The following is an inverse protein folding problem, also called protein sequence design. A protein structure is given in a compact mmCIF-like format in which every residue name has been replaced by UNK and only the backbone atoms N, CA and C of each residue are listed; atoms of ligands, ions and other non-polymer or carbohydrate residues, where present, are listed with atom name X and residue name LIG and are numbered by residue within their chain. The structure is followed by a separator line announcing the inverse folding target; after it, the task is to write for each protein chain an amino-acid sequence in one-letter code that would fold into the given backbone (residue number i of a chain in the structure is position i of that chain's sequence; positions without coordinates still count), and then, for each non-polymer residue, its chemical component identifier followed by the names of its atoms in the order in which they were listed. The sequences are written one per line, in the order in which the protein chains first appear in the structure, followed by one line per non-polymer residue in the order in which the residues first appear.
data_IF_989484664556
#
_entry.id   IF_989484664556
#
_cell.length_a   1.000
_cell.length_b   1.000
_cell.length_c   1.000
_cell.angle_alpha   90.00
_cell.angle_beta   90.00
_cell.angle_gamma   90.00
#
_symmetry.space_group_name_H-M   'P 1'
#
loop_
_entity.id
_entity.type
_entity.pdbx_description
1 polymer ?
#
# COMPACT_ATOMS: atom_id res chain seq x y z
N UNK A 1 -8.10 -1.37 8.95
CA UNK A 1 -8.26 -0.08 8.25
C UNK A 1 -8.02 -0.20 6.75
N UNK A 2 -6.27 -0.61 6.39
CA UNK A 2 -5.91 -0.82 5.30
C UNK A 2 -6.88 -1.25 4.28
N UNK A 3 -7.67 -2.75 4.79
CA UNK A 3 -8.45 -3.87 3.91
C UNK A 3 -9.98 -3.10 3.50
N UNK A 4 -10.28 -1.96 3.97
CA UNK A 4 -11.80 -1.28 3.47
C UNK A 4 -11.53 -0.08 3.00
N UNK A 5 -10.34 0.47 2.99
CA UNK A 5 -10.00 1.42 2.06
C UNK A 5 -8.79 1.03 0.61
N UNK A 6 -8.00 0.04 0.80
CA UNK A 6 -7.18 -0.40 -0.32
C UNK A 6 -7.93 -1.35 -1.02
N UNK A 7 -7.69 -1.47 -2.11
CA UNK A 7 -8.05 -2.69 -2.83
C UNK A 7 -6.33 -2.85 -3.81
N UNK A 8 -5.86 -4.64 -3.63
CA UNK A 8 -4.65 -4.98 -4.50
C UNK A 8 -5.01 -4.87 -6.36
N UNK A 9 -4.27 -4.48 -6.54
CA UNK A 9 -4.39 -4.50 -8.29
C UNK A 9 -2.91 -5.41 -8.97
N UNK A 10 -3.06 -5.15 -10.43
CA UNK A 10 -2.08 -5.38 -10.88
C UNK A 10 -1.53 -6.89 -11.38
N UNK A 11 -0.79 -7.31 -11.71
CA UNK A 11 -0.12 -8.34 -11.88
C UNK A 11 0.16 -9.25 -10.51
N UNK A 12 0.29 -8.14 -9.89
CA UNK A 12 0.30 -8.94 -8.39
C UNK A 12 -1.15 -9.56 -7.92
N UNK A 13 -2.02 -8.59 -8.04
CA UNK A 13 -3.17 -9.25 -7.54
C UNK A 13 -3.64 -10.75 -8.60
N UNK A 14 -3.67 -10.72 -9.97
CA UNK A 14 -3.64 -11.81 -10.58
C UNK A 14 -2.82 -12.97 -10.10
N UNK A 15 -1.15 -12.63 -9.91
CA UNK A 15 -0.35 -14.10 -9.27
C UNK A 15 -0.60 -14.50 -8.11
N UNK A 16 -1.41 -13.59 -7.41
CA UNK A 16 -1.58 -13.97 -6.08
C UNK A 16 -2.88 -14.81 -5.76
N UNK A 17 -4.16 -14.81 -6.61
CA UNK A 17 -5.18 -15.15 -6.81
C UNK A 17 -6.17 -16.01 -7.45
N UNK A 18 -5.20 -16.17 -8.60
CA UNK A 18 -5.60 -16.84 -9.59
C UNK A 18 -4.33 -17.71 -10.22
N UNK A 19 -2.88 -17.34 -9.97
CA UNK A 19 -2.22 -18.42 -10.15
C UNK A 19 -1.59 -18.83 -9.09
N UNK A 20 -1.00 -20.34 -9.00
CA UNK A 20 0.04 -20.11 -7.53
C UNK A 20 1.67 -20.41 -8.36
N UNK A 21 1.63 -19.28 -9.13
CA UNK A 21 3.12 -19.23 -9.87
C UNK A 21 4.02 -18.38 -8.99
N UNK A 22 4.98 -18.43 -8.74
CA UNK A 22 5.85 -17.39 -7.54
C UNK A 22 6.37 -16.92 -8.98
N UNK A 23 6.25 -15.94 -9.44
CA UNK A 23 6.50 -15.26 -10.19
C UNK A 23 7.33 -13.87 -8.64
N UNK A 24 8.60 -13.67 -8.68
CA UNK A 24 8.75 -11.67 -8.17
C UNK A 24 8.15 -11.06 -8.41
N UNK A 25 7.33 -10.14 -7.61
CA UNK A 25 6.90 -8.73 -8.00
C UNK A 25 7.78 -7.70 -6.82
N UNK A 26 8.49 -7.11 -7.45
CA UNK A 26 9.41 -5.80 -6.72
C UNK A 26 8.05 -4.82 -6.02
N UNK A 27 7.12 -4.51 -6.82
CA UNK A 27 6.07 -3.49 -6.35
C UNK A 27 4.77 -3.92 -5.83
N UNK A 28 4.49 -3.24 -5.01
CA UNK A 28 2.87 -3.92 -4.69
C UNK A 28 2.31 -2.34 -4.95
N UNK A 29 0.91 -2.45 -6.05
CA UNK A 29 0.00 -1.40 -6.36
C UNK A 29 -1.03 -1.61 -5.68
N UNK A 30 -1.95 -0.73 -5.21
CA UNK A 30 -2.97 -0.16 -3.96
C UNK A 30 -3.29 0.77 -5.02
N UNK A 31 -4.80 0.20 -5.03
CA UNK A 31 -6.05 1.46 -5.07
C UNK A 31 -7.15 1.72 -4.17
N UNK A 32 -7.44 3.41 -3.88
CA UNK A 32 -8.14 3.66 -3.31
C UNK A 32 -9.23 3.70 -3.78
N UNK A 33 -10.20 3.19 -3.11
CA UNK A 33 -11.75 3.07 -3.37
C UNK A 33 -12.70 3.61 -2.29
N UNK A 34 -12.41 4.50 -1.55
CA UNK A 34 -13.28 4.75 -0.83
C UNK A 34 -13.97 6.11 -1.54
N UNK A 35 -15.11 6.31 -1.50
CA UNK A 35 -15.93 7.78 -1.77
C UNK A 35 -15.80 8.59 -0.73
N UNK A 36 -15.40 9.61 -0.82
CA UNK A 36 -15.24 10.93 0.07
C UNK A 36 -14.70 12.01 -0.26
N UNK A 37 -14.72 12.98 0.24
CA UNK A 37 -14.45 14.44 -0.66
C UNK A 37 -12.87 14.12 -0.22
N UNK A 38 -12.08 15.75 -0.33
CA UNK A 38 -11.04 15.39 -1.02
C UNK A 38 -10.05 15.57 0.89
N UNK A 39 -10.77 16.41 1.45
CA UNK A 39 -9.99 16.58 2.91
C UNK A 39 -10.16 15.26 3.50
N UNK A 40 -10.88 14.75 3.58
CA UNK A 40 -11.10 13.34 4.37
C UNK A 40 -10.07 12.20 3.44
N UNK A 41 -9.95 12.36 2.29
CA UNK A 41 -9.06 11.44 1.25
C UNK A 41 -7.63 11.42 1.75
N UNK A 42 -7.30 12.30 1.97
CA UNK A 42 -6.13 13.14 2.18
C UNK A 42 -5.63 12.99 3.97
N UNK A 43 -6.44 12.97 5.15
CA UNK A 43 -6.68 12.48 6.01
C UNK A 43 -6.47 11.13 5.84
N UNK A 44 -7.53 10.07 5.26
CA UNK A 44 -7.15 8.41 5.28
C UNK A 44 -5.97 8.19 4.63
N UNK A 45 -5.85 9.16 3.53
CA UNK A 45 -4.07 8.81 2.99
C UNK A 45 -2.65 8.73 4.17
N UNK A 46 -2.97 9.93 5.19
CA UNK A 46 -2.18 9.86 6.53
C UNK A 46 -2.11 8.62 7.06
N UNK A 47 -3.48 8.42 7.52
CA UNK A 47 -3.61 7.53 8.75
C UNK A 47 -2.89 5.79 7.65
N UNK A 48 -3.07 5.70 6.40
CA UNK A 48 -2.61 5.05 5.78
C UNK A 48 -0.94 4.29 5.82
N UNK A 49 -0.79 5.60 5.52
CA UNK A 49 1.37 5.68 5.37
C UNK A 49 1.55 5.70 6.71
N UNK A 50 1.42 5.64 7.64
CA UNK A 50 1.35 5.90 9.31
C UNK A 50 1.66 4.35 9.78
N UNK A 51 0.28 3.51 9.30
CA UNK A 51 -0.42 2.55 9.19
C UNK A 51 0.67 1.38 8.81
N UNK A 52 1.37 1.47 7.76
CA UNK A 52 2.13 1.03 6.69
C UNK A 52 3.19 0.78 7.54
N UNK A 53 4.10 2.41 7.50
CA UNK A 53 5.18 2.47 7.90
C UNK A 53 5.62 2.00 9.48
N UNK A 54 4.69 2.19 10.75
CA UNK A 54 4.46 1.11 12.10
C UNK A 54 4.60 -0.30 11.77
N UNK A 55 4.21 -0.67 10.46
CA UNK A 55 4.53 -1.94 9.87
C UNK A 55 5.75 -2.57 9.67
N UNK A 56 6.41 -1.58 8.91
CA UNK A 56 7.51 -1.98 8.37
C UNK A 56 8.92 -1.69 9.59
N UNK A 57 8.66 -0.97 10.29
CA UNK A 57 9.30 -0.39 11.77
C UNK A 57 9.24 -2.13 12.56
N UNK A 58 8.29 -2.29 12.39
CA UNK A 58 8.05 -3.03 13.65
C UNK A 58 8.61 -4.85 13.10
N UNK A 59 8.52 -5.28 11.78
CA UNK A 59 8.83 -6.01 11.03
C UNK A 59 10.27 -6.25 10.47
N UNK A 60 10.92 -5.26 11.33
CA UNK A 60 12.57 -5.27 11.37
C UNK A 60 13.00 -4.51 9.65
N UNK A 61 12.14 -4.02 9.04
CA UNK A 61 12.67 -3.66 7.76
C UNK A 61 12.80 -1.95 7.99
N UNK A 62 14.25 -1.77 7.19
CA UNK A 62 15.12 -1.04 6.83
C UNK A 62 14.16 0.28 5.67
N UNK A 63 13.22 1.42 6.14
CA UNK A 63 13.28 1.68 5.14
C UNK A 63 14.00 3.20 4.74
N UNK A 64 14.50 2.84 3.04
CA UNK A 64 15.21 3.84 2.69
C UNK A 64 14.05 5.02 2.11
N UNK A 65 13.85 5.98 3.12
CA UNK A 65 13.25 7.38 2.51
C UNK A 65 14.16 7.63 1.38
N UNK A 66 13.58 7.69 0.51
CA UNK A 66 14.08 8.24 -0.96
C UNK A 66 13.85 9.88 -0.72
N UNK A 67 13.62 10.66 0.13
CA UNK A 67 13.03 11.60 0.16
C UNK A 67 14.59 12.60 -0.78
N UNK A 68 13.41 13.14 -2.01
CA UNK A 68 13.93 14.02 -2.83
C UNK A 68 13.63 14.71 -2.30
N UNK A 69 14.91 15.55 -1.82
CA UNK A 69 13.97 16.91 -1.58
C UNK A 69 13.79 17.96 -2.52
N UNK A 70 12.99 18.47 -1.93
CA UNK A 70 12.12 20.38 -2.79
C UNK A 70 12.07 19.95 -3.85
#
# INVERSE_FOLDING_TARGET
MLSKSLVLKGGIAINLTVFQLPRLSVDIDLDFTVDCDRESMLSIRQEVNNEILRYMESDGSRIWCCARHQ
#
